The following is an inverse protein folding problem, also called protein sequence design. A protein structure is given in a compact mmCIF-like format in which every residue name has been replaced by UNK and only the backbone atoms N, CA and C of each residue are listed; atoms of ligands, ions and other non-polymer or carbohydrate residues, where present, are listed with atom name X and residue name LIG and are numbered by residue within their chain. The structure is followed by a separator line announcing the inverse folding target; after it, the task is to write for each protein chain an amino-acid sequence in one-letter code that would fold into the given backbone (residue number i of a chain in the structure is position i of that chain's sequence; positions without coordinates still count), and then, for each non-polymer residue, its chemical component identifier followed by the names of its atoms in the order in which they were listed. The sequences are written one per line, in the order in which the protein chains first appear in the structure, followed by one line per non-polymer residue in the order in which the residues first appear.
data_IF_377827176713
#
_entry.id   IF_377827176713
#
_cell.length_a   1.000
_cell.length_b   1.000
_cell.length_c   1.000
_cell.angle_alpha   90.00
_cell.angle_beta   90.00
_cell.angle_gamma   90.00
#
_symmetry.space_group_name_H-M   'P 1'
#
loop_
_entity.id
_entity.type
_entity.pdbx_description
1 polymer ?
#
# COMPACT_ATOMS: atom_id res chain seq x y z
N UNK A 1 10.14 6.07 -27.90
CA UNK A 1 9.52 5.78 -26.85
C UNK A 1 10.03 5.55 -25.36
N UNK A 2 9.48 6.59 -24.47
CA UNK A 2 10.54 6.47 -22.80
C UNK A 2 9.98 5.40 -22.05
N UNK A 3 10.58 3.69 -22.14
CA UNK A 3 9.91 2.84 -21.60
C UNK A 3 10.52 3.42 -19.68
N UNK A 4 9.35 4.21 -18.89
CA UNK A 4 9.55 4.05 -18.19
C UNK A 4 9.47 3.15 -16.97
N UNK A 5 10.70 2.86 -16.82
CA UNK A 5 11.33 1.50 -15.93
C UNK A 5 10.08 1.88 -14.81
N UNK A 6 9.01 1.26 -14.60
CA UNK A 6 8.26 1.15 -13.50
C UNK A 6 8.97 0.08 -12.45
N UNK A 7 9.98 0.82 -11.31
CA UNK A 7 10.58 -0.16 -10.46
C UNK A 7 9.82 -0.90 -9.95
N UNK A 8 9.44 -1.68 -9.45
CA UNK A 8 9.33 -3.00 -9.09
C UNK A 8 8.72 -2.57 -7.78
N UNK A 9 9.24 -1.82 -7.04
CA UNK A 9 8.62 -1.24 -6.11
C UNK A 9 7.19 -0.21 -6.70
N UNK A 10 7.40 0.13 -7.67
CA UNK A 10 5.58 1.62 -8.07
C UNK A 10 4.82 0.84 -7.96
N UNK A 11 4.62 -1.05 -8.67
CA UNK A 11 3.45 -1.70 -8.73
C UNK A 11 2.52 -2.24 -7.57
N UNK A 12 2.90 -1.91 -6.23
CA UNK A 12 2.34 -2.92 -5.02
C UNK A 12 1.82 -1.63 -4.48
N UNK A 13 2.31 0.03 -4.22
CA UNK A 13 1.67 0.99 -3.54
C UNK A 13 0.33 1.43 -3.49
N UNK A 14 -0.15 1.34 -5.09
CA UNK A 14 -1.53 1.89 -5.44
C UNK A 14 -2.54 0.30 -4.91
N UNK A 15 -1.94 -0.81 -5.43
CA UNK A 15 -3.00 -1.86 -4.88
C UNK A 15 -3.22 -1.49 -3.44
N UNK A 16 -2.11 -1.51 -2.80
CA UNK A 16 -1.94 -2.06 -1.51
C UNK A 16 -3.12 -0.78 -0.59
N UNK A 17 -2.61 0.65 -0.97
CA UNK A 17 -3.76 1.74 -0.61
C UNK A 17 -5.23 1.15 -1.27
N UNK A 18 -5.66 0.45 -2.57
CA UNK A 18 -6.98 0.46 -2.81
C UNK A 18 -7.29 -0.76 -2.19
N UNK A 19 -6.65 -1.48 -1.77
CA UNK A 19 -7.23 -2.52 -1.20
C UNK A 19 -7.29 -2.05 0.74
N UNK A 20 -7.02 -1.25 1.26
CA UNK A 20 -6.92 -0.79 2.53
C UNK A 20 -8.27 0.17 2.39
N UNK A 21 -8.49 1.07 1.40
CA UNK A 21 -9.89 1.78 1.21
C UNK A 21 -10.93 0.62 1.04
N UNK A 22 -11.04 -0.04 0.33
CA UNK A 22 -11.81 -1.12 -0.20
C UNK A 22 -12.25 -1.94 1.50
N UNK A 23 -11.31 -2.30 2.38
CA UNK A 23 -11.85 -2.81 3.69
C UNK A 23 -12.50 -1.76 4.64
N UNK A 24 -11.78 -0.22 4.90
CA UNK A 24 -12.31 0.49 5.65
C UNK A 24 -13.88 0.86 5.01
N UNK A 25 -13.93 0.92 3.18
CA UNK A 25 -15.63 1.27 3.28
C UNK A 25 -16.13 0.14 3.27
N UNK A 26 -15.54 -1.24 3.57
CA UNK A 26 -16.64 -2.85 3.67
C UNK A 26 -17.05 -2.49 5.59
N UNK A 27 -15.83 -2.09 6.32
CA UNK A 27 -16.27 -1.98 7.82
C UNK A 27 -17.15 -0.69 8.16
N UNK A 28 -17.28 0.21 7.42
CA UNK A 28 -17.82 1.60 7.49
C UNK A 28 -19.48 1.16 6.65
N UNK A 29 -19.36 0.58 5.90
CA UNK A 29 -20.44 0.21 5.74
C UNK A 29 -21.38 -0.77 6.63
N UNK A 30 -20.64 -1.58 7.03
CA UNK A 30 -20.92 -2.75 8.06
C UNK A 30 -21.05 -2.31 9.59
N UNK A 31 -20.89 -0.99 9.30
CA UNK A 31 -21.50 -0.74 11.39
C UNK A 31 -22.55 0.64 10.95
N UNK A 32 -22.79 1.00 10.14
CA UNK A 32 -24.06 1.95 10.03
C UNK A 32 -25.36 0.98 9.80
N UNK A 33 -26.42 1.61 10.84
CA UNK A 33 -26.51 1.36 11.82
C UNK A 33 -26.87 -0.71 11.89
N UNK A 34 -25.44 -0.95 12.54
CA UNK A 34 -25.49 -2.59 12.49
C UNK A 34 -25.79 -3.32 11.46
N UNK A 35 -25.42 -3.45 10.74
CA UNK A 35 -25.84 -4.05 9.39
C UNK A 35 -25.91 -5.29 9.19
N UNK A 36 -24.62 -5.63 9.99
CA UNK A 36 -23.42 -6.93 9.97
C UNK A 36 -23.59 -7.30 11.58
N UNK A 37 -23.55 -8.75 11.28
CA UNK A 37 -23.00 -9.37 12.98
C UNK A 37 -21.81 -9.09 13.86
N UNK A 38 -21.88 -9.19 14.91
CA UNK A 38 -20.58 -8.57 15.24
C UNK A 38 -19.49 -9.22 15.27
N UNK A 39 -19.42 -10.75 14.57
CA UNK A 39 -18.47 -11.15 14.18
C UNK A 39 -18.01 -10.88 12.68
N UNK A 40 -18.41 -10.41 11.95
CA UNK A 40 -18.61 -9.82 10.50
C UNK A 40 -17.98 -8.76 10.90
N UNK A 41 -18.41 -7.57 11.58
CA UNK A 41 -17.78 -6.22 12.09
C UNK A 41 -16.12 -6.70 12.41
N UNK A 42 -15.64 -8.07 13.59
CA UNK A 42 -14.59 -8.62 14.01
C UNK A 42 -13.54 -9.21 12.72
N UNK A 43 -14.25 -9.70 11.69
CA UNK A 43 -13.55 -10.02 10.65
C UNK A 43 -13.01 -8.86 9.20
N UNK A 44 -13.81 -7.68 9.85
CA UNK A 44 -13.94 -6.59 8.83
C UNK A 44 -12.70 -5.54 9.63
N UNK A 45 -12.73 -5.94 10.73
CA UNK A 45 -11.18 -4.87 11.47
C UNK A 45 -10.23 -5.59 11.34
N UNK A 46 -10.22 -6.72 11.03
CA UNK A 46 -8.95 -7.58 10.72
C UNK A 46 -8.61 -7.76 9.77
N UNK A 47 -9.33 -7.35 8.66
CA UNK A 47 -9.10 -7.00 7.00
C UNK A 47 -8.25 -5.85 6.73
N UNK A 48 -9.17 -4.79 7.69
CA UNK A 48 -8.34 -3.36 7.68
C UNK A 48 -6.92 -3.33 8.28
N UNK A 49 -6.90 -4.07 9.25
CA UNK A 49 -5.16 -4.33 10.29
C UNK A 49 -4.01 -4.77 9.11
N UNK A 50 -4.85 -5.85 8.49
CA UNK A 50 -4.09 -6.52 7.38
C UNK A 50 -3.63 -5.64 6.46
N UNK A 51 -4.70 -5.05 5.48
CA UNK A 51 -4.11 -3.92 4.90
C UNK A 51 -3.16 -3.07 5.10
N UNK A 52 -3.29 -2.22 6.34
CA UNK A 52 -2.68 -1.68 6.98
C UNK A 52 -1.26 -1.59 7.15
N UNK A 53 -0.86 -3.16 7.23
CA UNK A 53 0.40 -3.92 7.43
C UNK A 53 0.90 -4.22 5.81
N UNK A 54 0.19 -4.45 5.21
CA UNK A 54 0.89 -4.33 4.07
C UNK A 54 1.08 -2.85 3.23
N UNK A 55 0.29 -1.84 3.19
CA UNK A 55 1.05 -0.19 3.28
C UNK A 55 2.16 -0.19 3.65
N UNK A 56 1.92 -0.97 5.14
CA UNK A 56 3.67 -0.49 5.99
C UNK A 56 4.75 -1.24 5.23
N UNK A 57 4.50 -2.33 5.06
CA UNK A 57 5.55 -3.05 3.98
C UNK A 57 6.22 -2.19 2.64
N UNK A 58 5.08 -1.73 2.04
CA UNK A 58 5.00 -1.42 0.76
C UNK A 58 6.25 -0.14 0.70
N UNK A 59 5.34 0.64 2.18
CA UNK A 59 6.11 2.19 1.94
C UNK A 59 7.87 1.71 2.56
N UNK A 60 7.97 0.91 3.39
CA UNK A 60 9.30 0.82 3.96
C UNK A 60 10.17 0.28 2.88
N UNK A 61 9.66 -0.91 2.23
CA UNK A 61 10.49 -1.10 0.85
C UNK A 61 10.79 -0.13 0.03
N UNK A 62 9.85 0.61 -0.55
CA UNK A 62 10.42 1.71 -0.96
C UNK A 62 11.42 2.60 -0.61
N UNK A 63 10.80 3.23 0.59
CA UNK A 63 11.54 3.95 1.62
C UNK A 63 13.48 3.37 1.17
N UNK A 64 13.69 2.08 1.55
CA UNK A 64 14.63 1.49 1.46
C UNK A 64 15.33 1.38 0.30
N UNK A 65 14.17 1.39 -1.00
CA UNK A 65 14.36 1.40 -2.25
C UNK A 65 15.39 2.20 -2.56
N UNK A 66 14.73 4.36 -2.31
CA UNK A 66 15.28 5.26 -2.48
C UNK A 66 16.28 5.54 -1.71
N UNK A 67 16.86 4.88 -0.50
CA UNK A 67 18.34 5.48 -0.11
C UNK A 67 19.45 4.39 -0.39
N UNK A 68 18.86 3.25 -1.00
CA UNK A 68 19.62 2.29 -1.52
C UNK A 68 20.05 3.29 -2.78
N UNK A 69 19.58 3.72 -3.86
CA UNK A 69 19.73 4.75 -4.88
C UNK A 69 20.51 5.93 -4.21
N UNK A 70 19.90 6.53 -3.77
CA UNK A 70 20.97 7.85 -3.05
C UNK A 70 22.82 7.18 -2.51
N UNK A 71 22.33 6.39 -1.78
CA UNK A 71 23.65 5.57 -1.61
C UNK A 71 24.92 5.32 -2.92
N UNK A 72 24.10 4.78 -3.69
CA UNK A 72 24.64 4.10 -5.23
C UNK A 72 25.41 5.08 -5.93
N UNK A 73 25.10 6.14 -6.01
CA UNK A 73 25.59 7.68 -6.66
C UNK A 73 25.01 7.97 -8.13
N UNK A 74 24.05 6.73 -8.21
CA UNK A 74 23.25 6.63 -9.89
C UNK A 74 23.07 7.91 -10.41
N UNK A 75 22.35 9.16 -9.02
CA UNK A 75 22.43 9.89 -9.85
C UNK A 75 22.55 11.09 -10.77
N UNK A 76 23.65 10.44 -11.13
CA UNK A 76 24.66 11.57 -11.88
C UNK A 76 24.39 11.06 -13.38
N UNK A 77 24.06 9.74 -13.76
CA UNK A 77 24.46 8.82 -14.90
C UNK A 77 23.37 9.23 -15.97
N UNK A 78 22.43 9.84 -15.48
CA UNK A 78 21.15 9.74 -15.66
C UNK A 78 20.80 11.32 -17.21
N UNK A 79 22.04 11.83 -16.89
CA UNK A 79 22.45 13.87 -17.51
C UNK A 79 23.78 13.46 -17.97
N UNK A 80 24.48 12.57 -18.09
CA UNK A 80 25.58 12.97 -19.22
C UNK A 80 25.91 12.46 -20.79
#
# INVERSE_FOLDING_TARGET
MNFSVASPSAWNAHAAYSRLSSARAKLATDQMPTAAAPGVITADRAAVANAEAEVARVVAAHAAEVARFQRSGQFLDVYA
#
